data_IF_236845596359
#
_entry.id   IF_236845596359
#
_cell.length_a   1.000
_cell.length_b   1.000
_cell.length_c   1.000
_cell.angle_alpha   90.00
_cell.angle_beta   90.00
_cell.angle_gamma   90.00
#
_symmetry.space_group_name_H-M   'P 1'
#
loop_
_entity.id
_entity.type
_entity.pdbx_description
1 polymer ?
#
# COMPACT_ATOMS: atom_id res chain seq x y z
N UNK A 1 2.17 -31.06 0.63
CA UNK A 1 2.13 -30.28 -0.55
C UNK A 1 1.71 -29.10 0.48
N UNK A 2 2.61 -27.77 -0.51
CA UNK A 2 3.13 -27.02 0.78
C UNK A 2 1.51 -26.03 0.46
N UNK A 3 0.82 -25.39 1.13
CA UNK A 3 -0.28 -24.60 0.86
C UNK A 3 0.09 -23.56 0.04
N UNK A 4 -0.75 -23.15 -0.79
CA UNK A 4 -0.35 -21.93 -1.42
C UNK A 4 0.27 -20.77 -0.63
N UNK A 5 1.20 -19.95 -0.77
CA UNK A 5 1.23 -18.49 -0.19
C UNK A 5 0.36 -17.41 -0.33
N UNK A 6 -0.30 -17.42 0.76
CA UNK A 6 -1.49 -16.32 0.58
C UNK A 6 -1.23 -15.17 0.15
N UNK A 7 -1.92 -14.11 -0.21
CA UNK A 7 -2.18 -12.85 -1.08
C UNK A 7 -1.87 -11.87 0.04
N UNK A 8 -0.61 -10.99 -0.36
CA UNK A 8 -0.01 -9.90 0.75
C UNK A 8 0.36 -8.85 -0.40
N UNK A 9 -0.50 -7.73 0.08
CA UNK A 9 0.00 -5.95 -0.21
C UNK A 9 0.98 -5.87 0.57
N UNK A 10 2.17 -5.26 0.44
CA UNK A 10 3.72 -4.73 0.84
C UNK A 10 3.37 -3.21 0.71
N UNK A 11 3.34 -2.33 1.53
CA UNK A 11 3.27 -1.18 1.37
C UNK A 11 4.32 -0.32 2.03
N UNK A 12 4.69 0.54 1.14
CA UNK A 12 5.89 1.31 1.63
C UNK A 12 5.60 2.48 1.78
N UNK A 13 5.44 3.49 2.42
CA UNK A 13 5.35 4.75 2.79
C UNK A 13 6.63 5.73 1.93
N UNK A 14 6.46 6.67 1.02
CA UNK A 14 7.15 7.53 0.85
C UNK A 14 7.91 8.67 1.71
N UNK A 15 9.10 9.35 1.35
CA UNK A 15 9.43 9.89 2.25
C UNK A 15 8.96 11.00 2.50
N UNK A 16 8.60 11.35 3.64
CA UNK A 16 7.51 12.83 3.74
C UNK A 16 5.96 12.93 3.93
N UNK A 17 5.49 11.32 3.84
CA UNK A 17 4.43 10.94 3.93
C UNK A 17 4.09 10.15 4.96
N UNK A 18 2.90 10.47 5.40
CA UNK A 18 2.50 9.62 6.72
C UNK A 18 0.95 9.07 5.86
N UNK A 19 0.80 8.06 6.63
CA UNK A 19 -0.20 6.82 6.79
C UNK A 19 -1.27 7.04 7.55
N UNK A 20 -2.71 7.53 6.74
CA UNK A 20 -4.12 7.65 6.75
C UNK A 20 -4.38 6.49 7.73
N UNK A 21 -4.59 6.50 9.31
CA UNK A 21 -5.10 4.93 9.60
C UNK A 21 -6.55 4.60 9.21
N UNK A 22 -7.17 5.62 8.64
CA UNK A 22 -8.51 5.21 8.26
C UNK A 22 -8.70 4.69 6.70
N UNK A 23 -7.99 5.20 5.91
CA UNK A 23 -7.78 4.72 4.60
C UNK A 23 -6.89 3.31 4.36
N UNK A 24 -6.13 2.89 5.32
CA UNK A 24 -5.44 2.29 5.98
C UNK A 24 -6.34 0.79 5.81
N UNK A 25 -7.22 0.89 6.93
CA UNK A 25 -8.67 0.44 7.13
C UNK A 25 -9.41 -0.22 6.17
N UNK A 26 -9.48 0.76 5.65
CA UNK A 26 -10.37 0.77 4.26
C UNK A 26 -9.83 -0.40 3.35
N UNK A 27 -8.73 -0.19 2.97
CA UNK A 27 -7.88 -1.12 2.24
C UNK A 27 -7.23 -2.22 2.66
N UNK A 28 -6.94 -2.49 3.89
CA UNK A 28 -7.28 -3.81 4.46
C UNK A 28 -8.43 -4.57 4.52
N UNK A 29 -9.73 -4.01 4.38
CA UNK A 29 -10.64 -4.58 4.76
C UNK A 29 -11.36 -4.72 3.13
N UNK A 30 -10.80 -3.78 1.84
CA UNK A 30 -11.08 -4.13 0.69
C UNK A 30 -10.85 -5.15 0.33
N UNK A 31 -9.24 -5.01 0.70
CA UNK A 31 -8.30 -6.59 0.23
C UNK A 31 -8.65 -7.72 0.59
N UNK A 32 -8.71 -7.67 1.71
CA UNK A 32 -9.25 -9.18 2.47
C UNK A 32 -10.74 -9.57 1.93
N UNK A 33 -11.99 -8.53 2.01
CA UNK A 33 -13.09 -9.03 1.43
C UNK A 33 -12.99 -9.61 -0.41
N UNK A 34 -12.40 -8.67 -0.78
CA UNK A 34 -12.12 -9.11 -2.70
C UNK A 34 -11.58 -10.02 -2.76
N UNK A 35 -10.13 -9.81 -2.07
CA UNK A 35 -9.00 -10.85 -2.83
C UNK A 35 -8.42 -11.62 -1.57
N UNK A 36 -9.13 -12.10 -0.56
CA UNK A 36 -8.76 -12.74 0.91
C UNK A 36 -7.20 -12.52 0.91
N UNK A 37 -7.04 -11.24 0.71
CA UNK A 37 -5.51 -10.55 1.20
C UNK A 37 -4.85 -9.55 2.03
N UNK A 38 -3.93 -10.16 2.58
CA UNK A 38 -3.29 -8.82 3.92
C UNK A 38 -2.55 -8.11 3.33
N UNK A 39 -2.53 -7.03 4.35
CA UNK A 39 -1.92 -5.32 3.95
C UNK A 39 -1.16 -5.41 5.15
N UNK A 40 0.61 -5.27 4.26
CA UNK A 40 1.72 -5.15 5.43
C UNK A 40 2.22 -3.49 5.26
N UNK A 41 2.25 -2.95 6.32
CA UNK A 41 2.96 -1.55 6.33
C UNK A 41 4.46 -1.90 6.37
N UNK A 42 5.40 -1.82 5.82
CA UNK A 42 6.60 -2.07 6.02
C UNK A 42 7.61 -0.61 6.93
N UNK A 43 7.85 -1.01 7.62
CA UNK A 43 8.90 0.30 8.51
C UNK A 43 9.83 0.54 7.44
N UNK A 44 10.53 -0.24 6.27
CA UNK A 44 11.55 0.59 5.50
C UNK A 44 11.74 1.06 4.52
N UNK A 45 12.10 1.90 4.30
CA UNK A 45 12.19 2.51 2.87
C UNK A 45 12.49 2.06 1.30
N UNK A 46 11.66 1.94 0.32
CA UNK A 46 11.92 0.77 -0.76
C UNK A 46 13.40 1.57 -1.42
N UNK A 47 14.20 0.76 -1.50
CA UNK A 47 15.90 1.22 -1.64
C UNK A 47 15.39 1.49 -3.66
N UNK A 48 15.77 2.40 -4.08
CA UNK A 48 15.12 3.03 -5.62
C UNK A 48 14.20 2.25 -6.34
N UNK A 49 13.16 3.24 -6.79
CA UNK A 49 13.12 3.30 -7.79
C UNK A 49 11.79 1.77 -8.15
N UNK A 50 11.22 1.16 -7.12
CA UNK A 50 10.23 0.67 -6.76
C UNK A 50 9.16 1.58 -6.82
N UNK A 51 7.52 1.44 -7.16
CA UNK A 51 6.86 2.13 -6.46
C UNK A 51 6.29 1.82 -5.12
N UNK A 52 5.43 2.84 -4.63
CA UNK A 52 5.20 2.36 -3.17
C UNK A 52 4.31 0.43 -2.30
N UNK A 53 4.30 -0.05 -3.59
CA UNK A 53 3.47 -1.12 -3.41
C UNK A 53 4.29 -2.45 -4.42
N UNK A 54 3.79 -3.41 -3.30
CA UNK A 54 4.68 -4.86 -4.32
C UNK A 54 3.28 -5.50 -3.77
N UNK A 55 2.78 -6.73 -5.13
CA UNK A 55 2.22 -7.73 -4.72
C UNK A 55 2.72 -9.10 -4.30
N UNK A 56 2.79 -9.65 -3.19
CA UNK A 56 3.33 -10.76 -3.04
C UNK A 56 2.10 -12.36 -2.97
N UNK A 57 2.53 -13.31 -3.23
CA UNK A 57 1.65 -14.62 -2.99
C UNK A 57 1.07 -14.68 -4.39
N UNK A 58 -0.03 -15.42 -4.09
CA UNK A 58 -0.69 -16.13 -5.35
C UNK A 58 -1.67 -15.31 -5.19
N UNK A 59 -2.60 -14.36 -6.47
CA UNK A 59 -3.49 -13.87 -6.50
C UNK A 59 -4.81 -13.67 -7.16
N UNK A 60 -4.94 -15.71 -7.53
CA UNK A 60 -5.35 -16.18 -8.71
C UNK A 60 -7.16 -16.08 -8.18
N UNK A 61 -7.68 -15.87 -8.70
CA UNK A 61 -8.27 -15.89 -9.90
C UNK A 61 -7.97 -14.70 -10.51
N UNK A 62 -6.74 -13.49 -10.44
CA UNK A 62 -7.00 -12.20 -10.59
C UNK A 62 -5.56 -12.00 -11.18
N UNK A 63 -5.24 -11.87 -12.58
CA UNK A 63 -3.91 -11.05 -12.85
C UNK A 63 -3.87 -9.76 -12.11
N UNK A 64 -2.43 -9.78 -11.89
CA UNK A 64 -2.21 -9.00 -10.60
C UNK A 64 -1.83 -7.57 -11.37
N UNK A 65 -2.08 -7.21 -12.48
CA UNK A 65 -1.99 -5.95 -13.24
C UNK A 65 -3.42 -5.15 -12.90
N UNK A 66 -4.87 -6.11 -12.85
CA UNK A 66 -6.24 -5.63 -12.93
C UNK A 66 -6.00 -5.52 -11.37
N UNK A 67 -5.65 -6.34 -10.39
CA UNK A 67 -5.16 -5.69 -8.94
C UNK A 67 -4.71 -4.96 -8.70
N UNK A 68 -3.70 -4.38 -9.39
CA UNK A 68 -3.38 -3.25 -9.03
C UNK A 68 -3.50 -2.18 -9.29
N UNK A 69 -4.23 -2.34 -10.28
CA UNK A 69 -5.38 -1.19 -10.63
C UNK A 69 -6.55 -0.59 -10.03
N UNK A 70 -7.27 -1.79 -9.20
CA UNK A 70 -7.99 -1.71 -8.34
C UNK A 70 -7.79 -1.06 -7.44
N UNK A 71 -6.77 -1.50 -6.81
CA UNK A 71 -5.94 -0.81 -5.71
C UNK A 71 -5.31 0.03 -5.72
N UNK A 72 -4.92 0.35 -6.59
CA UNK A 72 -4.13 2.01 -6.95
C UNK A 72 -4.83 3.05 -6.39
N UNK A 73 -6.26 3.33 -6.68
CA UNK A 73 -7.03 4.05 -6.50
C UNK A 73 -7.09 4.25 -4.77
N UNK A 74 -7.20 2.99 -4.07
CA UNK A 74 -6.82 2.99 -2.26
C UNK A 74 -5.87 3.29 -2.13
N UNK A 75 -4.67 2.77 -2.50
CA UNK A 75 -3.09 3.04 -2.11
C UNK A 75 -3.12 4.65 -1.82
N UNK A 76 -3.39 5.35 -3.24
CA UNK A 76 -3.11 6.73 -3.01
C UNK A 76 -3.89 7.46 -2.14
N UNK A 77 -5.09 7.01 -1.67
CA UNK A 77 -5.85 7.46 -0.12
C UNK A 77 -4.62 7.10 1.43
N UNK A 78 -4.01 6.31 1.09
CA UNK A 78 -3.58 5.85 2.32
C UNK A 78 -1.94 6.66 2.64
N UNK A 79 -1.49 7.42 2.14
CA UNK A 79 -0.47 7.78 1.90
C UNK A 79 -0.57 9.74 1.93
N UNK A 80 -0.22 10.53 2.92
CA UNK A 80 -0.40 11.78 2.34
C UNK A 80 1.22 12.58 2.90
N UNK A 81 0.84 13.72 2.20
CA UNK A 81 2.38 14.40 2.13
C UNK A 81 2.30 15.53 3.32
N UNK A 82 3.22 15.27 4.50
CA UNK A 82 3.52 16.26 5.37
C UNK A 82 3.92 18.02 4.96
N UNK A 83 4.18 18.01 4.02
CA UNK A 83 4.76 18.86 3.74
C UNK A 83 3.95 20.23 4.05
N UNK A 84 3.05 20.43 4.43
CA UNK A 84 2.27 21.93 4.70
C UNK A 84 2.66 22.18 5.95
N UNK A 85 4.05 21.57 7.09
CA UNK A 85 4.70 22.12 7.68
C UNK A 85 5.81 23.20 7.66
N UNK A 86 6.02 23.66 6.37
CA UNK A 86 6.82 24.46 5.67
C UNK A 86 6.31 26.00 5.74
N UNK A 87 5.62 26.34 6.93
CA UNK A 87 5.03 27.95 7.20
C UNK A 87 6.20 28.42 7.38
N UNK A 88 7.11 29.22 6.33
CA UNK A 88 7.61 30.58 6.41
C UNK A 88 8.36 30.78 7.92
N UNK A 89 9.46 30.14 8.17
CA UNK A 89 11.03 30.71 8.21
C UNK A 89 11.41 31.26 7.90
N UNK A 90 10.70 32.79 6.85
CA UNK A 90 11.51 33.58 6.74
C UNK A 90 11.43 35.08 7.23
N UNK A 91 12.19 35.27 8.08
CA UNK A 91 12.95 36.26 9.26
C UNK A 91 12.38 37.96 8.39
#
# INVERSE_FOLDING_TARGET
>A
MSEPAAAVILLYPPPGHEVDPQALHDLETHAAETYDAGVILSPGQMLSGGGATLLIGQWFPYHPDEVMEDLARWIDRVFFNLDWLQLDEVS
#
